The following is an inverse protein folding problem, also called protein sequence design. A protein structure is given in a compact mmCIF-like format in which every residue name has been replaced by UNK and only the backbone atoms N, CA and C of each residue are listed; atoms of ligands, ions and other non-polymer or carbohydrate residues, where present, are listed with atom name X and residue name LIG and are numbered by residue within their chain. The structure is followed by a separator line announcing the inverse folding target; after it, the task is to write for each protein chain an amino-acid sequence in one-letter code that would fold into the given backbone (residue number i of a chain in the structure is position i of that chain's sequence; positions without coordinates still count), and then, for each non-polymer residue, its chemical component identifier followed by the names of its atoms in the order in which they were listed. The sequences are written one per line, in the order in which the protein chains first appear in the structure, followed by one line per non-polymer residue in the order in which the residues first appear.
data_IF_925351160923
#
_entry.id   IF_925351160923
#
_cell.length_a   1.000
_cell.length_b   1.000
_cell.length_c   1.000
_cell.angle_alpha   90.00
_cell.angle_beta   90.00
_cell.angle_gamma   90.00
#
_symmetry.space_group_name_H-M   'P 1'
#
loop_
_entity.id
_entity.type
_entity.pdbx_description
1 polymer ?
#
# COMPACT_ATOMS: atom_id res chain seq x y z
N UNK A 1 -4.74 40.22 38.72
CA UNK A 1 -5.12 41.32 38.90
C UNK A 1 -4.41 42.69 37.98
N UNK A 2 -5.06 43.78 37.39
CA UNK A 2 -4.33 44.59 37.03
C UNK A 2 -4.80 46.06 37.82
N UNK A 3 -4.18 47.14 37.76
CA UNK A 3 -4.55 48.52 37.85
C UNK A 3 -3.98 49.43 36.63
N UNK A 4 -4.65 50.24 36.02
CA UNK A 4 -3.87 51.41 34.46
C UNK A 4 -3.10 50.09 34.19
N UNK A 5 -3.00 48.81 33.55
CA UNK A 5 -2.56 48.17 32.75
C UNK A 5 -1.03 47.32 33.64
N UNK A 6 -1.00 47.82 34.60
CA UNK A 6 0.04 47.24 35.04
C UNK A 6 -0.40 46.44 36.72
N UNK A 7 0.16 44.98 36.43
CA UNK A 7 0.19 44.05 37.00
C UNK A 7 0.40 44.06 38.51
N UNK A 8 -0.31 44.19 38.95
CA UNK A 8 -0.34 44.32 40.85
C UNK A 8 -0.06 42.92 41.38
N UNK A 9 -0.95 41.15 41.10
CA UNK A 9 -0.70 40.70 41.66
C UNK A 9 -1.15 39.56 40.41
N UNK A 10 -0.34 38.63 40.47
CA UNK A 10 -0.61 37.08 40.23
C UNK A 10 -1.06 36.16 41.06
N UNK A 11 -1.99 35.26 41.15
CA UNK A 11 -2.45 34.25 42.18
C UNK A 11 -2.69 33.06 41.57
N UNK A 12 -2.71 31.68 42.01
CA UNK A 12 -3.55 30.59 41.28
C UNK A 12 -4.52 30.36 42.43
N UNK A 13 -5.49 29.55 42.14
CA UNK A 13 -6.51 29.18 42.72
C UNK A 13 -6.51 28.09 43.24
N UNK A 14 -7.64 28.11 44.90
CA UNK A 14 -7.15 26.88 45.56
C UNK A 14 -8.17 25.85 44.89
N UNK A 15 -7.78 24.78 45.54
CA UNK A 15 -7.85 23.50 45.03
C UNK A 15 -10.06 23.15 45.10
N UNK A 16 -10.47 24.53 44.90
CA UNK A 16 -12.10 24.75 45.38
C UNK A 16 -12.06 25.81 44.34
N UNK A 17 -11.43 25.91 43.12
CA UNK A 17 -11.46 27.12 41.86
C UNK A 17 -11.29 28.64 42.81
N UNK A 18 -11.09 28.65 44.27
CA UNK A 18 -11.53 29.79 44.41
C UNK A 18 -10.04 30.66 44.41
N UNK A 19 -9.99 31.91 43.96
CA UNK A 19 -8.90 32.82 43.32
C UNK A 19 -8.82 33.99 44.68
N UNK A 20 -8.16 33.81 45.77
CA UNK A 20 -8.10 34.91 47.09
C UNK A 20 -6.80 35.78 46.63
N UNK A 21 -6.83 37.29 45.96
CA UNK A 21 -5.77 38.14 46.20
C UNK A 21 -5.53 38.86 47.70
N UNK A 22 -4.47 39.39 47.44
CA UNK A 22 -3.78 40.30 49.01
C UNK A 22 -4.27 41.41 49.16
N UNK A 23 -4.84 41.30 49.98
CA UNK A 23 -5.45 43.12 50.93
C UNK A 23 -4.44 44.22 49.91
N UNK A 24 -5.38 45.05 49.54
CA UNK A 24 -4.68 46.51 48.65
C UNK A 24 -4.86 47.54 50.01
N UNK A 25 -4.11 48.05 50.20
CA UNK A 25 -4.56 49.60 51.28
C UNK A 25 -4.75 50.87 50.48
N UNK A 26 -5.66 51.47 51.01
CA UNK A 26 -5.83 52.92 50.35
C UNK A 26 -5.80 54.02 51.42
N UNK A 27 -5.06 55.04 51.37
CA UNK A 27 -4.48 56.10 51.89
C UNK A 27 -5.28 57.31 51.99
N UNK A 28 -6.17 57.24 50.55
CA UNK A 28 -7.25 58.37 50.32
C UNK A 28 -8.36 57.94 49.19
N UNK A 29 -9.25 58.82 49.55
CA UNK A 29 -10.47 58.63 49.39
C UNK A 29 -10.52 58.87 47.40
N UNK A 30 -11.90 57.86 46.55
CA UNK A 30 -11.37 57.28 45.38
C UNK A 30 -12.15 56.65 44.79
N UNK A 31 -12.00 56.38 43.69
CA UNK A 31 -12.53 55.27 43.01
C UNK A 31 -11.81 54.41 41.99
N UNK A 32 -11.37 53.27 42.38
CA UNK A 32 -9.95 52.04 42.07
C UNK A 32 -10.69 51.21 40.90
N UNK A 33 -10.27 51.14 40.01
CA UNK A 33 -10.78 49.93 38.68
C UNK A 33 -9.44 49.30 39.05
N UNK A 34 -9.95 47.60 38.78
CA UNK A 34 -8.85 46.57 38.60
C UNK A 34 -9.90 45.99 37.46
N UNK A 35 -8.58 45.44 36.65
CA UNK A 35 -9.18 43.98 35.84
C UNK A 35 -8.51 42.75 36.64
N UNK A 36 -8.78 41.61 36.46
CA UNK A 36 -8.87 40.58 36.57
C UNK A 36 -8.90 39.42 35.47
N UNK A 37 -7.88 38.44 35.13
CA UNK A 37 -7.83 38.10 33.62
C UNK A 37 -7.21 37.09 34.02
N UNK A 38 -7.46 35.90 33.59
CA UNK A 38 -6.79 34.71 33.75
C UNK A 38 -5.21 34.84 32.69
N UNK A 39 -4.05 34.16 33.20
CA UNK A 39 -3.02 34.15 32.89
C UNK A 39 -3.15 32.49 32.19
N UNK A 40 -3.10 32.67 30.68
CA UNK A 40 -2.78 31.22 29.98
C UNK A 40 -1.51 30.33 30.42
N UNK A 41 -2.49 28.93 30.54
CA UNK A 41 -1.14 28.29 30.78
C UNK A 41 -0.60 27.82 29.50
N UNK A 42 -0.11 26.52 29.95
CA UNK A 42 0.74 25.89 28.59
C UNK A 42 -0.22 24.45 28.00
N UNK A 43 -1.00 24.33 28.65
CA UNK A 43 -1.89 23.13 28.13
C UNK A 43 -2.60 23.25 26.79
N UNK A 44 -1.85 22.75 25.50
CA UNK A 44 -2.65 23.30 24.18
C UNK A 44 -3.95 22.52 24.01
N UNK A 45 -4.19 21.76 25.12
CA UNK A 45 -5.63 20.90 25.08
C UNK A 45 -6.80 21.84 25.63
N UNK A 46 -6.52 22.88 26.31
CA UNK A 46 -6.98 23.63 26.75
C UNK A 46 -7.30 24.68 26.20
N UNK A 47 -8.58 25.34 26.39
CA UNK A 47 -9.51 27.24 25.98
C UNK A 47 -9.36 27.58 27.13
N UNK A 48 -8.33 28.23 27.04
CA UNK A 48 -8.14 29.53 28.21
C UNK A 48 -9.57 30.31 28.17
N UNK A 49 -10.06 30.79 29.35
CA UNK A 49 -11.04 32.16 29.61
C UNK A 49 -10.27 32.77 28.81
N UNK A 50 -10.73 33.94 27.81
CA UNK A 50 -10.24 35.22 27.67
C UNK A 50 -10.83 36.61 28.04
N UNK A 51 -11.56 36.22 29.24
CA UNK A 51 -12.79 37.41 29.70
C UNK A 51 -11.58 38.05 30.57
N UNK A 52 -11.95 39.16 30.74
CA UNK A 52 -11.62 40.14 31.94
C UNK A 52 -12.66 40.74 32.73
N UNK A 53 -12.39 40.33 34.01
CA UNK A 53 -13.64 40.65 34.91
C UNK A 53 -13.44 42.07 35.51
N UNK A 54 -14.04 42.97 35.83
CA UNK A 54 -13.89 44.05 36.26
C UNK A 54 -14.06 44.91 37.66
N UNK A 55 -13.41 44.99 38.68
CA UNK A 55 -13.90 44.97 40.27
C UNK A 55 -13.46 46.73 40.09
N UNK A 56 -14.58 46.88 40.69
CA UNK A 56 -14.04 48.47 41.15
C UNK A 56 -14.45 48.59 42.80
N UNK A 57 -13.63 49.20 43.30
CA UNK A 57 -13.54 50.09 45.04
C UNK A 57 -13.47 51.43 44.47
N UNK A 58 -15.04 51.14 45.77
CA UNK A 58 -15.15 52.75 46.01
C UNK A 58 -14.74 53.53 47.53
N UNK A 59 -13.55 54.17 47.58
CA UNK A 59 -13.01 54.34 49.04
C UNK A 59 -13.75 55.20 48.91
N UNK A 60 -14.62 55.24 50.38
CA UNK A 60 -15.42 56.64 51.14
C UNK A 60 -14.57 57.12 52.64
N UNK A 61 -14.63 58.38 52.70
CA UNK A 61 -14.34 59.03 53.92
C UNK A 61 -15.09 59.46 54.80
N UNK A 62 -15.51 59.03 55.84
CA UNK A 62 -16.35 59.44 57.01
C UNK A 62 -15.61 60.90 57.82
N UNK A 63 -16.01 61.95 57.07
CA UNK A 63 -16.32 63.43 57.64
C UNK A 63 -16.42 63.12 58.73
N UNK A 64 -16.54 62.94 60.40
CA UNK A 64 -16.50 62.79 61.46
C UNK A 64 -15.12 62.32 61.71
N UNK A 65 -15.09 61.42 61.73
CA UNK A 65 -14.43 60.84 62.11
C UNK A 65 -12.66 60.16 61.27
N UNK A 66 -13.19 60.37 59.90
CA UNK A 66 -11.89 60.59 59.15
C UNK A 66 -11.28 59.15 58.71
N UNK A 67 -11.94 58.00 58.97
CA UNK A 67 -12.52 56.44 58.67
C UNK A 67 -12.17 56.30 57.22
N UNK A 68 -11.57 55.63 56.48
CA UNK A 68 -12.07 55.17 54.96
C UNK A 68 -12.58 53.92 55.01
N UNK A 69 -13.32 53.89 54.24
CA UNK A 69 -14.62 52.55 54.06
C UNK A 69 -14.06 52.13 52.40
N UNK A 70 -13.67 50.84 52.25
CA UNK A 70 -13.57 50.56 50.94
C UNK A 70 -14.54 49.57 50.41
N UNK A 71 -15.72 50.03 49.44
CA UNK A 71 -16.63 48.97 48.96
C UNK A 71 -16.59 48.33 47.76
N UNK A 72 -16.89 46.96 47.45
CA UNK A 72 -16.18 46.32 46.66
C UNK A 72 -17.17 46.56 46.12
N UNK A 73 -17.09 46.49 44.32
CA UNK A 73 -17.98 45.94 44.01
C UNK A 73 -17.91 44.90 42.36
N UNK A 74 -18.21 43.92 42.87
CA UNK A 74 -18.44 42.97 41.97
C UNK A 74 -18.49 42.64 40.59
N UNK A 75 -18.05 42.13 39.60
CA UNK A 75 -18.60 42.21 38.09
C UNK A 75 -20.08 41.51 37.97
N UNK A 76 -20.45 41.41 37.33
CA UNK A 76 -21.78 40.35 37.02
C UNK A 76 -21.49 38.69 36.94
N UNK A 77 -20.51 38.73 36.18
CA UNK A 77 -19.78 37.26 35.76
C UNK A 77 -18.02 37.60 36.54
N UNK A 78 -17.57 36.66 37.21
CA UNK A 78 -16.26 36.35 38.27
C UNK A 78 -15.95 35.19 37.82
N UNK A 79 -16.38 34.28 37.14
CA UNK A 79 -15.83 32.69 37.46
C UNK A 79 -15.20 32.51 35.94
N UNK A 80 -14.36 32.00 35.81
CA UNK A 80 -13.08 32.04 34.72
C UNK A 80 -13.64 30.40 34.05
N UNK A 81 -13.83 30.14 32.81
CA UNK A 81 -14.25 28.74 32.33
C UNK A 81 -13.77 28.31 31.56
N UNK A 82 -12.53 27.07 31.81
CA UNK A 82 -11.14 26.56 30.84
C UNK A 82 -12.61 25.59 30.24
N UNK A 83 -12.25 25.04 29.34
CA UNK A 83 -12.54 24.05 28.25
C UNK A 83 -11.73 23.02 27.86
N UNK A 84 -11.53 21.72 28.33
CA UNK A 84 -10.73 20.44 27.94
C UNK A 84 -11.48 19.99 25.86
N UNK A 85 -10.60 20.47 25.56
CA UNK A 85 -10.46 19.79 23.92
C UNK A 85 -10.34 18.46 23.60
N UNK A 86 -11.10 17.77 23.61
CA UNK A 86 -10.98 16.46 23.46
C UNK A 86 -10.21 16.40 22.01
N UNK A 87 -9.31 15.07 21.82
CA UNK A 87 -8.43 15.08 20.65
C UNK A 87 -9.51 14.07 19.54
N UNK A 88 -9.51 14.39 18.19
CA UNK A 88 -10.26 13.86 17.51
C UNK A 88 -9.45 12.72 16.46
N UNK A 89 -9.79 11.91 15.87
CA UNK A 89 -9.39 10.86 15.08
C UNK A 89 -9.61 10.25 13.51
N UNK A 90 -8.40 9.92 12.70
CA UNK A 90 -9.09 10.03 11.63
C UNK A 90 -8.67 8.69 10.63
N UNK A 91 -9.27 7.67 10.30
CA UNK A 91 -8.61 6.56 9.84
C UNK A 91 -8.83 6.53 8.37
N UNK A 92 -7.93 5.55 7.43
CA UNK A 92 -8.09 5.66 5.54
C UNK A 92 -7.81 3.78 5.66
N UNK A 93 -8.09 3.33 4.76
CA UNK A 93 -7.60 2.16 4.27
C UNK A 93 -7.37 2.17 2.73
N UNK A 94 -6.68 1.64 2.36
CA UNK A 94 -6.45 0.91 0.84
C UNK A 94 -6.54 -0.59 0.56
N UNK A 95 -6.82 -0.76 -1.14
CA UNK A 95 -6.83 -2.09 -1.33
C UNK A 95 -5.67 -2.53 -2.36
N UNK A 96 -5.15 -3.97 -2.36
CA UNK A 96 -4.28 -4.01 -3.19
C UNK A 96 -4.84 -5.38 -3.82
N UNK A 97 -4.20 -5.09 -4.85
CA UNK A 97 -4.60 -6.45 -6.10
C UNK A 97 -3.32 -6.89 -6.74
N UNK A 98 -3.52 -8.09 -6.88
CA UNK A 98 -2.26 -8.75 -8.05
C UNK A 98 -3.32 -9.67 -9.15
N UNK A 99 -2.83 -9.22 -10.18
CA UNK A 99 -2.84 -9.77 -11.32
C UNK A 99 -1.78 -11.06 -11.21
N UNK A 100 -2.16 -12.30 -12.10
CA UNK A 100 -1.36 -13.21 -12.76
C UNK A 100 -0.90 -14.44 -11.69
N UNK A 101 -1.08 -13.96 -10.42
CA UNK A 101 -1.10 -15.18 -9.20
C UNK A 101 -2.24 -15.18 -8.41
N UNK A 102 -2.04 -15.85 -7.32
CA UNK A 102 -2.82 -15.51 -6.07
C UNK A 102 -2.35 -14.68 -5.09
N UNK A 103 -2.91 -13.75 -4.71
CA UNK A 103 -2.23 -12.69 -3.83
C UNK A 103 -2.06 -13.44 -1.70
N UNK A 104 -1.03 -13.66 -1.70
CA UNK A 104 -0.76 -13.61 -0.17
C UNK A 104 -1.12 -12.99 0.76
N UNK A 105 -1.58 -12.98 2.27
CA UNK A 105 -1.68 -12.42 3.04
C UNK A 105 -0.68 -11.62 3.80
N UNK A 106 -0.02 -10.41 3.74
CA UNK A 106 1.27 -9.83 4.33
C UNK A 106 2.08 -9.65 2.93
N UNK A 107 2.01 -10.08 1.96
CA UNK A 107 2.49 -10.40 0.35
C UNK A 107 3.51 -8.87 0.45
N UNK A 108 2.79 -7.70 0.12
CA UNK A 108 3.01 -6.26 0.54
C UNK A 108 2.98 -5.74 1.32
N UNK A 109 4.05 -4.60 1.16
CA UNK A 109 4.08 -3.51 2.62
C UNK A 109 4.37 -2.31 1.92
N UNK A 110 3.50 -1.51 2.88
CA UNK A 110 2.61 -0.45 2.17
C UNK A 110 3.14 0.74 3.78
N UNK A 111 3.74 2.10 3.17
CA UNK A 111 4.18 3.05 4.12
C UNK A 111 3.74 4.14 4.00
N UNK A 112 2.94 4.46 5.45
CA UNK A 112 1.80 5.86 5.59
C UNK A 112 3.36 6.94 6.26
N UNK A 113 3.56 8.03 4.99
CA UNK A 113 4.29 9.19 5.68
C UNK A 113 3.38 10.29 5.24
N UNK A 114 4.13 11.15 6.56
CA UNK A 114 4.00 13.08 6.32
C UNK A 114 4.11 13.77 5.19
N UNK A 115 3.77 14.66 5.48
CA UNK A 115 4.34 15.50 4.11
C UNK A 115 5.76 16.00 4.49
N UNK A 116 6.25 15.77 5.36
CA UNK A 116 8.32 16.03 5.36
C UNK A 116 8.82 14.75 5.06
N UNK A 117 7.80 13.34 4.50
CA UNK A 117 8.35 12.37 4.63
C UNK A 117 8.70 11.34 5.74
N UNK A 118 8.68 11.56 6.45
CA UNK A 118 8.46 11.13 8.03
C UNK A 118 7.45 9.43 7.52
N UNK A 119 8.06 7.79 7.56
CA UNK A 119 7.05 7.42 8.20
C UNK A 119 6.84 7.21 9.27
N UNK A 120 5.55 6.91 9.53
CA UNK A 120 4.13 7.10 10.39
C UNK A 120 3.67 5.50 10.52
N UNK A 121 3.36 5.11 9.79
CA UNK A 121 3.14 3.58 9.89
C UNK A 121 3.57 3.17 8.75
N UNK A 122 3.66 1.42 9.08
CA UNK A 122 4.60 0.37 7.94
C UNK A 122 2.82 -0.49 8.07
N UNK A 123 1.87 -1.47 6.97
CA UNK A 123 1.37 -2.04 6.84
C UNK A 123 1.19 -2.70 5.78
N UNK A 124 0.62 -4.14 5.64
CA UNK A 124 0.91 -4.74 4.71
C UNK A 124 -0.39 -5.25 4.39
N UNK A 125 -1.01 -6.01 3.39
CA UNK A 125 -1.91 -6.21 2.76
C UNK A 125 -2.63 -7.47 3.97
N UNK A 126 -4.03 -7.57 3.74
CA UNK A 126 -4.34 -9.21 3.91
C UNK A 126 -4.67 -9.84 2.97
N UNK A 127 -5.16 -10.45 3.02
CA UNK A 127 -5.22 -12.26 2.24
C UNK A 127 -6.55 -11.84 1.08
N UNK A 128 -7.76 -10.86 1.60
CA UNK A 128 -8.09 -10.19 0.78
C UNK A 128 -7.88 -8.91 -0.01
N UNK A 129 -6.75 -8.58 0.04
CA UNK A 129 -6.05 -7.19 -0.17
C UNK A 129 -6.34 -5.94 0.75
N UNK A 130 -6.88 -6.07 1.97
CA UNK A 130 -7.21 -5.01 2.30
C UNK A 130 -5.80 -4.26 2.89
N UNK A 131 -5.67 -3.27 3.31
CA UNK A 131 -4.45 -2.66 3.77
C UNK A 131 -5.37 -1.71 4.86
N UNK A 132 -4.93 -2.09 6.02
CA UNK A 132 -5.96 -1.17 6.95
C UNK A 132 -4.51 0.00 8.15
N UNK A 133 -4.68 0.98 7.82
CA UNK A 133 -3.94 1.56 8.45
C UNK A 133 -4.61 2.39 10.34
N UNK A 134 -3.97 2.03 11.46
CA UNK A 134 -4.38 2.80 12.49
C UNK A 134 -4.56 4.47 12.49
N UNK A 135 -5.61 4.31 13.22
CA UNK A 135 -6.32 5.65 13.24
C UNK A 135 -5.38 6.50 13.52
N UNK A 136 -5.68 8.06 13.19
CA UNK A 136 -4.50 8.81 13.73
C UNK A 136 -5.14 10.13 14.50
N UNK A 137 -4.20 10.02 15.80
CA UNK A 137 -5.08 11.10 16.57
C UNK A 137 -5.09 12.66 16.38
N UNK A 138 -5.41 13.63 16.16
CA UNK A 138 -5.21 15.29 16.17
C UNK A 138 -5.51 15.82 17.33
N UNK A 139 -4.93 16.87 17.93
CA UNK A 139 -4.64 17.65 19.44
C UNK A 139 -5.07 19.07 18.64
N UNK A 140 -5.64 19.70 19.87
CA UNK A 140 -5.86 20.65 19.42
C UNK A 140 -5.59 22.22 18.75
N UNK A 141 -4.22 21.97 19.00
CA UNK A 141 -3.02 22.76 18.32
C UNK A 141 -2.93 22.12 16.91
N UNK A 142 -3.39 21.14 16.94
CA UNK A 142 -3.23 20.57 15.28
C UNK A 142 -4.17 21.00 14.30
N UNK A 143 -5.33 21.93 14.74
CA UNK A 143 -6.06 22.59 14.07
C UNK A 143 -5.22 22.94 12.45
N UNK A 144 -6.00 22.38 11.61
CA UNK A 144 -5.04 22.70 10.25
C UNK A 144 -5.61 21.63 9.04
N UNK A 145 -4.56 21.34 7.96
CA UNK A 145 -4.59 20.92 7.00
C UNK A 145 -3.54 20.03 7.19
N UNK A 146 -3.43 18.51 7.33
CA UNK A 146 -2.83 17.84 7.37
C UNK A 146 -2.86 16.40 6.16
N UNK A 147 -1.33 16.68 5.19
CA UNK A 147 -1.36 15.78 4.01
C UNK A 147 -0.08 14.61 4.82
N UNK A 148 -0.66 13.21 3.31
CA UNK A 148 -0.13 11.78 3.92
C UNK A 148 0.24 11.71 2.29
N UNK A 149 0.95 11.09 2.33
CA UNK A 149 1.22 9.70 1.07
C UNK A 149 1.17 8.64 1.72
N UNK A 150 0.47 7.27 0.55
CA UNK A 150 0.46 6.35 1.17
C UNK A 150 1.17 5.57 -0.22
N UNK A 151 2.71 4.85 -0.28
CA UNK A 151 3.35 4.35 -0.91
C UNK A 151 3.67 2.79 -0.92
N UNK A 152 3.61 1.85 -1.92
CA UNK A 152 3.86 0.45 -1.76
C UNK A 152 5.48 0.33 -1.72
N UNK A 153 5.74 -0.42 -0.65
CA UNK A 153 7.03 -0.65 -0.83
C UNK A 153 7.55 -1.56 -1.72
N UNK A 154 8.27 -1.24 -3.09
CA UNK A 154 8.67 -1.72 -3.94
C UNK A 154 10.08 -3.35 -3.54
N UNK A 155 9.58 -4.53 -4.10
CA UNK A 155 9.98 -5.59 -3.66
C UNK A 155 10.67 -6.01 -4.78
N UNK A 156 11.75 -7.36 -5.18
CA UNK A 156 12.60 -7.91 -6.00
C UNK A 156 12.16 -9.02 -6.69
N UNK A 157 10.75 -9.22 -6.16
CA UNK A 157 10.65 -10.83 -7.13
C UNK A 157 10.52 -10.69 -8.22
N UNK A 158 11.16 -11.87 -9.15
CA UNK A 158 11.31 -11.43 -10.96
C UNK A 158 10.11 -11.98 -11.23
N UNK A 159 10.01 -11.24 -12.20
CA UNK A 159 8.43 -11.05 -12.87
C UNK A 159 7.33 -10.34 -11.98
N UNK A 160 7.58 -9.53 -11.47
CA UNK A 160 6.84 -8.81 -10.66
C UNK A 160 6.55 -7.58 -11.67
N UNK A 161 5.30 -7.01 -11.73
CA UNK A 161 5.58 -5.67 -11.96
C UNK A 161 5.17 -5.15 -10.73
N UNK A 162 5.32 -3.57 -9.85
CA UNK A 162 5.32 -3.15 -9.09
C UNK A 162 4.31 -1.59 -9.57
N UNK A 163 2.88 -1.41 -8.44
CA UNK A 163 2.37 -0.14 -8.84
C UNK A 163 3.42 0.69 -8.63
N UNK A 164 3.75 1.98 -9.35
CA UNK A 164 4.63 3.11 -8.85
C UNK A 164 3.18 4.00 -8.09
N UNK A 165 1.98 3.97 -7.83
CA UNK A 165 0.87 5.14 -7.46
C UNK A 165 1.67 5.40 -6.09
N UNK A 166 1.75 6.65 -5.50
CA UNK A 166 1.79 7.51 -4.90
C UNK A 166 0.05 8.30 -3.85
N UNK A 167 -0.20 7.35 -3.09
CA UNK A 167 -1.96 7.77 -3.18
C UNK A 167 -1.75 9.33 -1.85
N UNK A 168 -2.33 10.27 -2.26
CA UNK A 168 -2.53 11.28 -1.90
C UNK A 168 -3.74 11.40 -0.80
N UNK A 169 -3.30 11.27 0.67
CA UNK A 169 -4.59 11.94 1.60
C UNK A 169 -4.83 13.30 2.22
N UNK A 170 -5.59 13.70 2.34
CA UNK A 170 -5.44 15.35 2.95
C UNK A 170 -6.11 14.64 4.28
N UNK A 171 -6.24 15.28 5.44
CA UNK A 171 -6.95 15.31 6.48
C UNK A 171 -7.36 16.89 6.93
N UNK A 172 -8.28 17.42 6.63
CA UNK A 172 -8.40 18.85 7.31
C UNK A 172 -9.38 18.51 8.92
N UNK A 173 -8.64 18.95 9.70
CA UNK A 173 -8.89 19.23 11.37
C UNK A 173 -9.37 20.83 11.31
N UNK A 174 -10.99 21.09 11.97
CA UNK A 174 -11.55 22.04 11.62
C UNK A 174 -12.29 22.00 13.60
N UNK A 175 -12.31 22.56 14.15
CA UNK A 175 -12.69 23.14 15.71
C UNK A 175 -14.13 24.64 15.46
N UNK A 176 -15.12 23.92 15.89
CA UNK A 176 -15.83 24.69 16.06
C UNK A 176 -16.31 24.71 17.62
N UNK A 177 -16.50 25.98 18.20
CA UNK A 177 -16.73 25.77 19.70
C UNK A 177 -15.21 25.11 20.93
N UNK A 178 -15.49 24.70 21.33
CA UNK A 178 -14.76 23.15 21.40
C UNK A 178 -14.90 21.99 21.33
N UNK A 179 -14.92 21.34 20.28
CA UNK A 179 -15.25 20.32 19.56
C UNK A 179 -14.08 20.30 18.63
N UNK A 180 -13.32 19.65 18.17
CA UNK A 180 -12.40 18.96 16.91
C UNK A 180 -13.46 18.30 15.90
N UNK A 181 -13.69 18.40 14.74
CA UNK A 181 -13.88 17.46 13.45
C UNK A 181 -12.59 16.86 12.25
N UNK A 182 -12.55 15.96 12.22
CA UNK A 182 -11.00 15.67 11.14
C UNK A 182 -12.31 14.80 10.12
N UNK A 183 -11.87 15.60 9.26
CA UNK A 183 -12.40 14.81 7.76
C UNK A 183 -11.68 14.96 6.61
N UNK A 184 -11.36 13.39 6.37
CA UNK A 184 -10.56 13.04 4.70
C UNK A 184 -11.01 13.20 3.56
N UNK A 185 -10.06 13.33 2.85
CA UNK A 185 -10.45 13.28 1.45
C UNK A 185 -9.29 12.42 0.80
N UNK A 186 -9.53 11.48 0.19
CA UNK A 186 -9.48 10.42 -0.19
C UNK A 186 -8.74 10.92 -2.08
N UNK A 187 -7.50 10.20 -2.21
CA UNK A 187 -7.53 10.18 -4.04
C UNK A 187 -8.52 9.44 -4.59
N UNK A 188 -8.88 9.68 -6.19
CA UNK A 188 -9.54 8.79 -6.53
C UNK A 188 -9.15 7.47 -7.26
N UNK A 189 -7.72 6.84 -7.01
CA UNK A 189 -7.51 5.44 -7.16
C UNK A 189 -7.47 5.39 -5.84
N UNK A 190 -7.48 4.12 -5.15
CA UNK A 190 -7.51 3.96 -3.99
C UNK A 190 -6.47 2.16 -3.80
N UNK A 191 -6.32 2.31 -5.22
CA UNK A 191 -6.25 0.48 -5.13
C UNK A 191 -4.83 0.77 -5.91
N UNK A 192 -4.01 -0.37 -4.99
CA UNK A 192 -2.44 -0.64 -5.40
C UNK A 192 -2.25 -1.71 -6.36
N UNK A 193 -2.32 -1.94 -7.69
CA UNK A 193 -2.25 -3.05 -8.69
C UNK A 193 -1.24 -3.64 -9.22
N UNK A 194 -0.38 -4.38 -8.89
CA UNK A 194 0.65 -5.34 -8.98
C UNK A 194 0.38 -6.56 -10.36
N UNK A 195 0.90 -6.88 -11.03
CA UNK A 195 1.06 -7.89 -12.06
C UNK A 195 2.25 -8.84 -12.13
N UNK A 196 1.74 -10.30 -11.79
CA UNK A 196 2.87 -11.39 -11.96
C UNK A 196 3.06 -12.16 -13.33
N UNK A 197 3.93 -11.90 -13.73
CA UNK A 197 4.31 -12.71 -15.20
C UNK A 197 5.33 -13.42 -15.01
N UNK A 198 4.96 -15.08 -15.24
CA UNK A 198 5.49 -16.11 -14.92
C UNK A 198 7.06 -16.26 -15.84
N UNK A 199 7.82 -16.54 -15.87
CA UNK A 199 9.23 -17.21 -17.33
C UNK A 199 8.35 -17.74 -17.88
N UNK A 200 8.75 -18.11 -19.13
CA UNK A 200 8.55 -19.41 -19.98
C UNK A 200 8.71 -20.46 -19.68
N UNK A 201 8.45 -21.20 -19.73
CA UNK A 201 8.92 -22.82 -20.36
C UNK A 201 8.71 -23.27 -21.02
N UNK A 202 9.70 -24.78 -20.80
CA UNK A 202 9.64 -25.29 -22.62
C UNK A 202 9.74 -26.58 -22.48
N UNK A 203 9.21 -26.84 -23.90
CA UNK A 203 9.44 -28.46 -23.91
C UNK A 203 9.99 -29.06 -24.87
N UNK A 204 10.75 -30.53 -24.62
CA UNK A 204 11.31 -30.98 -25.68
C UNK A 204 11.11 -32.69 -25.70
N UNK A 205 11.15 -33.63 -26.80
CA UNK A 205 10.81 -34.64 -26.97
C UNK A 205 11.59 -35.18 -28.13
N UNK A 206 11.71 -36.73 -28.57
CA UNK A 206 12.60 -37.47 -29.10
C UNK A 206 11.66 -38.55 -29.75
N UNK A 207 12.11 -39.10 -30.62
CA UNK A 207 12.06 -39.98 -31.23
C UNK A 207 12.59 -40.89 -31.83
N UNK A 208 12.68 -42.21 -32.26
CA UNK A 208 13.82 -43.31 -33.20
C UNK A 208 13.55 -43.30 -34.30
N UNK A 209 14.92 -43.88 -35.26
CA UNK A 209 14.85 -44.27 -36.70
C UNK A 209 15.18 -45.37 -36.74
N UNK A 210 15.25 -46.39 -37.20
CA UNK A 210 15.11 -47.98 -37.50
C UNK A 210 15.21 -47.88 -38.85
N UNK A 211 16.13 -48.86 -39.38
CA UNK A 211 16.25 -49.28 -40.94
C UNK A 211 16.76 -50.62 -40.40
N UNK A 212 15.86 -51.20 -41.75
CA UNK A 212 15.64 -53.06 -41.56
C UNK A 212 16.44 -53.38 -42.97
N UNK A 213 16.97 -54.39 -43.01
CA UNK A 213 18.07 -54.64 -44.00
C UNK A 213 19.20 -54.07 -44.57
N UNK A 214 19.20 -52.88 -43.44
CA UNK A 214 21.21 -52.63 -43.64
C UNK A 214 21.46 -51.67 -41.63
N UNK A 215 22.40 -51.80 -42.53
CA UNK A 215 23.06 -50.78 -40.91
C UNK A 215 22.04 -49.42 -41.40
N UNK A 216 21.69 -48.72 -39.73
CA UNK A 216 21.66 -47.80 -39.99
C UNK A 216 22.95 -46.84 -39.69
N UNK A 217 23.42 -45.38 -40.64
CA UNK A 217 23.99 -44.50 -40.55
C UNK A 217 23.83 -42.89 -39.70
N UNK A 218 24.58 -42.78 -39.17
CA UNK A 218 24.36 -40.88 -38.87
C UNK A 218 23.79 -40.02 -39.58
N UNK A 219 22.88 -39.36 -39.86
CA UNK A 219 22.81 -38.28 -40.44
C UNK A 219 21.94 -38.72 -42.02
N UNK A 220 21.30 -39.87 -41.94
CA UNK A 220 20.93 -40.61 -43.19
C UNK A 220 19.73 -40.18 -43.73
N UNK A 221 18.95 -40.14 -42.41
CA UNK A 221 17.73 -39.68 -42.80
C UNK A 221 17.06 -38.57 -42.24
N UNK A 222 16.58 -38.17 -42.89
CA UNK A 222 15.84 -36.22 -42.38
C UNK A 222 14.18 -36.63 -41.93
N UNK A 223 14.14 -35.72 -40.69
CA UNK A 223 12.51 -35.54 -39.80
C UNK A 223 12.45 -34.27 -40.08
N UNK A 224 11.13 -33.77 -40.38
CA UNK A 224 10.93 -32.49 -40.15
C UNK A 224 9.53 -32.75 -39.02
N UNK A 225 9.63 -31.53 -38.30
CA UNK A 225 8.55 -30.85 -36.84
C UNK A 225 7.72 -29.78 -37.86
N UNK A 226 6.52 -29.93 -37.48
CA UNK A 226 5.49 -29.06 -38.32
C UNK A 226 4.93 -28.67 -37.13
N UNK A 227 4.08 -27.64 -37.25
CA UNK A 227 2.89 -26.49 -36.65
C UNK A 227 1.72 -26.30 -37.63
N UNK A 228 0.88 -26.24 -37.80
CA UNK A 228 -0.39 -26.00 -38.62
C UNK A 228 0.24 -26.37 -40.14
N UNK A 229 1.11 -27.50 -40.37
CA UNK A 229 1.87 -27.31 -41.40
C UNK A 229 2.98 -26.82 -42.23
N UNK A 230 3.25 -25.58 -41.01
CA UNK A 230 4.52 -25.08 -41.28
C UNK A 230 5.71 -26.11 -40.74
N UNK A 231 6.77 -26.41 -41.48
CA UNK A 231 8.08 -26.58 -40.76
C UNK A 231 8.98 -25.80 -39.84
N UNK A 232 8.64 -26.14 -38.43
CA UNK A 232 9.49 -25.24 -37.67
C UNK A 232 10.90 -25.66 -37.34
N UNK A 233 11.44 -27.19 -37.62
CA UNK A 233 12.46 -27.58 -37.08
C UNK A 233 12.99 -28.68 -38.10
N UNK A 234 13.81 -29.03 -38.71
CA UNK A 234 14.42 -30.23 -39.41
C UNK A 234 15.88 -31.11 -38.90
N UNK A 235 15.83 -32.43 -38.02
CA UNK A 235 16.67 -32.68 -37.90
C UNK A 235 16.69 -34.17 -38.44
N UNK A 236 18.14 -34.60 -38.34
CA UNK A 236 18.69 -36.16 -38.70
C UNK A 236 18.55 -37.27 -37.47
N UNK A 237 18.53 -38.34 -37.71
CA UNK A 237 18.98 -39.31 -36.72
C UNK A 237 20.31 -38.98 -36.59
N UNK A 238 20.41 -39.67 -35.04
CA UNK A 238 21.87 -40.21 -34.63
C UNK A 238 22.22 -41.53 -34.86
N UNK A 239 23.47 -41.98 -34.69
CA UNK A 239 24.18 -43.27 -35.12
C UNK A 239 23.39 -44.61 -34.43
N UNK A 240 22.65 -43.91 -33.29
CA UNK A 240 21.56 -44.72 -32.66
C UNK A 240 20.63 -44.96 -32.75
N UNK A 241 20.21 -44.42 -34.10
CA UNK A 241 19.04 -43.80 -34.38
C UNK A 241 17.88 -42.91 -33.62
N UNK A 242 18.22 -42.27 -32.85
CA UNK A 242 17.28 -40.58 -31.97
C UNK A 242 17.42 -39.68 -32.85
N UNK A 243 16.74 -39.37 -33.25
CA UNK A 243 16.09 -38.44 -33.33
C UNK A 243 15.77 -36.97 -32.44
N UNK A 244 16.35 -35.72 -31.87
CA UNK A 244 16.36 -34.93 -30.71
C UNK A 244 15.98 -33.35 -31.65
N UNK A 245 15.14 -32.98 -31.15
CA UNK A 245 14.56 -31.65 -31.77
C UNK A 245 14.81 -30.53 -30.47
N UNK A 246 14.60 -29.39 -30.90
CA UNK A 246 15.44 -28.64 -29.89
C UNK A 246 14.23 -28.01 -29.12
N UNK A 247 14.41 -27.66 -28.03
CA UNK A 247 13.01 -27.62 -27.04
C UNK A 247 12.70 -26.07 -27.59
N UNK A 248 11.26 -26.55 -27.61
CA UNK A 248 10.38 -25.06 -28.00
C UNK A 248 10.21 -24.45 -26.62
N UNK A 249 9.97 -22.93 -26.48
CA UNK A 249 9.77 -22.50 -25.41
C UNK A 249 7.98 -21.41 -25.48
N UNK A 250 7.51 -21.71 -24.13
CA UNK A 250 5.81 -21.52 -24.23
C UNK A 250 6.07 -20.36 -23.32
N UNK A 251 5.41 -18.83 -23.54
CA UNK A 251 5.04 -17.86 -22.93
C UNK A 251 3.41 -17.95 -22.11
N UNK A 252 3.10 -19.00 -22.93
CA UNK A 252 1.55 -18.80 -22.53
C UNK A 252 0.66 -19.82 -22.74
N UNK A 253 0.13 -19.89 -21.81
CA UNK A 253 -1.36 -21.12 -21.39
C UNK A 253 -1.71 -21.58 -23.34
N UNK A 254 -2.05 -22.67 -23.41
CA UNK A 254 -2.36 -23.01 -24.26
C UNK A 254 -2.02 -24.70 -24.77
N UNK A 255 -2.60 -25.50 -25.63
CA UNK A 255 -2.31 -26.71 -26.32
C UNK A 255 -1.48 -26.30 -28.15
N UNK A 256 -0.63 -26.97 -28.25
CA UNK A 256 0.08 -26.74 -29.48
C UNK A 256 0.34 -28.52 -29.69
N UNK A 257 -0.13 -28.57 -30.63
CA UNK A 257 0.00 -29.97 -31.60
C UNK A 257 1.14 -29.56 -32.90
N UNK A 258 1.63 -30.69 -32.77
CA UNK A 258 2.88 -30.91 -33.41
C UNK A 258 2.98 -32.32 -34.11
N UNK A 259 3.09 -32.45 -35.37
CA UNK A 259 3.29 -33.44 -36.52
C UNK A 259 4.71 -33.59 -36.90
N UNK A 260 5.42 -34.93 -36.31
CA UNK A 260 6.52 -35.13 -36.67
C UNK A 260 6.76 -35.99 -37.87
N UNK A 261 7.80 -36.02 -39.41
CA UNK A 261 7.12 -36.53 -40.46
C UNK A 261 8.82 -37.03 -40.90
N UNK A 262 8.88 -37.93 -41.76
CA UNK A 262 10.17 -38.24 -42.52
C UNK A 262 10.27 -37.47 -43.65
N UNK A 263 10.97 -37.03 -44.38
CA UNK A 263 11.43 -36.31 -45.41
C UNK A 263 11.90 -37.66 -46.47
N UNK A 264 11.08 -37.91 -47.37
CA UNK A 264 11.52 -39.13 -48.30
C UNK A 264 12.80 -39.05 -49.28
N UNK A 265 13.63 -39.67 -49.11
CA UNK A 265 15.32 -39.44 -49.84
C UNK A 265 14.90 -39.54 -51.28
N UNK A 266 15.76 -39.86 -51.86
CA UNK A 266 15.51 -40.45 -53.62
C UNK A 266 16.46 -41.59 -53.25
N UNK A 267 17.28 -42.39 -52.66
CA UNK A 267 16.64 -43.49 -52.51
C UNK A 267 16.15 -44.56 -52.54
N UNK A 268 16.04 -45.13 -54.27
CA UNK A 268 14.87 -46.08 -54.86
C UNK A 268 15.05 -47.56 -54.11
N UNK A 269 16.27 -47.99 -53.34
CA UNK A 269 16.35 -48.80 -52.57
C UNK A 269 15.79 -49.12 -51.28
N UNK A 270 14.80 -47.95 -50.92
CA UNK A 270 14.60 -47.55 -49.73
C UNK A 270 12.85 -47.47 -49.24
N UNK A 271 12.16 -48.13 -49.10
CA UNK A 271 10.96 -48.30 -48.83
C UNK A 271 11.14 -46.66 -47.24
N UNK A 272 10.60 -45.76 -47.37
CA UNK A 272 10.51 -44.85 -46.62
C UNK A 272 9.11 -44.76 -45.94
N UNK A 273 9.41 -44.47 -44.18
CA UNK A 273 8.41 -44.48 -43.63
C UNK A 273 7.46 -43.25 -43.89
N UNK A 274 5.96 -43.40 -44.12
CA UNK A 274 4.92 -42.54 -44.30
C UNK A 274 3.67 -41.94 -42.95
N UNK A 275 4.64 -42.67 -42.09
CA UNK A 275 3.49 -41.67 -40.74
C UNK A 275 4.21 -40.53 -40.00
N UNK A 276 2.91 -39.91 -39.85
CA UNK A 276 2.82 -38.42 -39.41
C UNK A 276 2.41 -38.74 -37.86
N UNK A 277 3.75 -39.00 -36.78
CA UNK A 277 3.77 -38.89 -35.67
C UNK A 277 3.20 -37.62 -34.91
N UNK A 278 1.97 -37.80 -34.09
CA UNK A 278 1.67 -36.13 -33.92
C UNK A 278 1.74 -36.50 -32.30
N UNK A 279 2.50 -35.36 -31.73
CA UNK A 279 2.63 -34.62 -30.34
C UNK A 279 2.04 -33.93 -29.84
N UNK A 280 1.19 -33.92 -28.20
CA UNK A 280 0.50 -32.58 -27.99
C UNK A 280 1.35 -32.10 -27.31
N UNK A 281 1.57 -30.77 -26.61
CA UNK A 281 2.11 -30.09 -25.88
C UNK A 281 0.62 -29.54 -24.95
N UNK A 282 0.25 -29.92 -23.63
CA UNK A 282 -0.44 -28.48 -23.16
C UNK A 282 0.46 -27.74 -22.43
N UNK A 283 0.16 -26.59 -22.40
CA UNK A 283 0.75 -25.40 -21.21
C UNK A 283 -0.48 -25.07 -20.48
N UNK A 284 0.00 -25.32 -19.47
CA UNK A 284 -1.42 -24.93 -18.33
C UNK A 284 -0.65 -23.99 -17.42
N UNK A 285 -0.99 -22.74 -16.72
CA UNK A 285 -1.01 -22.32 -15.47
C UNK A 285 -0.97 -22.92 -14.19
N UNK A 286 -0.59 -22.97 -12.96
CA UNK A 286 -0.79 -23.14 -12.22
C UNK A 286 -1.43 -21.69 -11.47
N UNK A 287 -2.84 -21.62 -10.74
CA UNK A 287 -3.50 -20.50 -10.53
C UNK A 287 -2.85 -19.89 -9.06
N UNK A 288 -2.30 -20.93 -8.03
CA UNK A 288 -1.41 -19.69 -7.10
C UNK A 288 -0.36 -19.42 -7.12
N UNK A 289 0.75 -19.83 -8.09
CA UNK A 289 1.81 -19.61 -8.64
C UNK A 289 1.92 -18.76 -9.62
N UNK A 290 0.60 -18.83 -10.93
CA UNK A 290 0.89 -18.36 -11.66
C UNK A 290 2.19 -18.86 -13.04
N UNK A 291 2.75 -20.38 -12.34
CA UNK A 291 3.55 -20.96 -13.31
C UNK A 291 3.57 -21.45 -14.57
N UNK A 292 3.80 -21.01 -15.18
CA UNK A 292 3.60 -22.39 -16.55
C UNK A 292 4.38 -23.66 -16.46
N UNK A 293 3.55 -24.76 -16.69
CA UNK A 293 4.27 -25.99 -17.26
C UNK A 293 3.54 -26.60 -18.07
N UNK A 294 5.06 -27.13 -19.17
CA UNK A 294 4.53 -27.57 -20.36
C UNK A 294 4.31 -29.19 -20.25
N UNK A 295 3.29 -29.78 -20.70
CA UNK A 295 3.13 -30.94 -20.29
C UNK A 295 3.54 -32.24 -22.06
N UNK A 296 4.37 -33.13 -22.04
CA UNK A 296 3.99 -33.76 -23.34
C UNK A 296 3.46 -35.13 -23.10
N UNK A 297 2.75 -35.25 -24.11
CA UNK A 297 1.93 -36.49 -24.89
C UNK A 297 2.35 -36.42 -26.28
N UNK A 298 3.07 -37.94 -25.59
CA UNK A 298 3.81 -38.40 -27.21
C UNK A 298 2.70 -39.33 -28.04
N UNK A 299 3.04 -39.21 -29.52
CA UNK A 299 2.03 -40.61 -29.86
C UNK A 299 2.47 -41.62 -29.51
N UNK A 300 1.18 -42.72 -29.71
CA UNK A 300 1.33 -44.10 -29.70
C UNK A 300 3.02 -44.84 -30.07
N UNK A 301 2.92 -44.75 -31.22
CA UNK A 301 4.13 -44.82 -31.96
C UNK A 301 4.89 -43.77 -32.29
N UNK A 302 6.13 -43.92 -31.80
CA UNK A 302 7.30 -42.70 -31.87
C UNK A 302 8.52 -43.24 -32.65
N UNK A 303 8.80 -44.30 -33.81
CA UNK A 303 9.67 -45.10 -34.25
C UNK A 303 9.31 -45.05 -35.42
N UNK A 304 9.98 -44.12 -36.35
CA UNK A 304 10.23 -44.19 -37.59
C UNK A 304 10.77 -45.10 -38.75
N UNK A 305 10.30 -45.99 -39.06
CA UNK A 305 10.70 -47.43 -40.04
C UNK A 305 10.91 -47.20 -41.53
N UNK A 306 12.12 -47.54 -41.53
CA UNK A 306 12.69 -47.71 -43.00
C UNK A 306 12.98 -49.08 -43.54
N UNK A 307 12.30 -49.61 -44.14
CA UNK A 307 13.17 -50.98 -44.76
C UNK A 307 13.99 -51.03 -46.03
N UNK A 308 15.19 -51.60 -45.92
CA UNK A 308 15.82 -51.74 -47.28
C UNK A 308 15.39 -52.82 -48.00
N UNK A 309 14.79 -52.62 -49.50
CA UNK A 309 14.13 -53.45 -50.23
C UNK A 309 15.09 -53.70 -51.20
N UNK A 310 14.98 -55.44 -52.29
CA UNK A 310 16.65 -55.92 -52.48
C UNK A 310 16.38 -55.03 -54.06
N UNK A 311 17.51 -54.46 -55.00
CA UNK A 311 17.80 -53.92 -56.01
C UNK A 311 16.90 -54.64 -57.18
#
# INVERSE_FOLDING_TARGET
MLENGQVLQTKKNGADGTIQFDAISYDKEGTHTYTVREVAGTDTDIDYDTMNAEVTVKVTKDATTGILTANVVMPADSEFNNYAVAPVTAQFDFSKVLSGRTLKDGEFSFVLKDATGQVLQTKTNDASGKVAFDALTYKNNEVGVHKYTVEEVAGSEAGMSYDPMKAEVTVTVTKDGHTLTATKALPTDTEFNNTFTPAATSAQFKFTKKLEGKALEADAFSFELLENGQVLQTKKNGADGTIQFDAISYDKEGTHTYTVREVAGTDTDIDYDTMNAEVTVKVTKDATTGILTANVVMPADSEFNNYAVAP
#
